data_IF_045926641596
#
_entry.id   IF_045926641596
#
_cell.length_a   1.000
_cell.length_b   1.000
_cell.length_c   1.000
_cell.angle_alpha   90.00
_cell.angle_beta   90.00
_cell.angle_gamma   90.00
#
_symmetry.space_group_name_H-M   'P 1'
#
loop_
_entity.id
_entity.type
_entity.pdbx_description
1 polymer ?
#
# COMPACT_ATOMS: atom_id res chain seq x y z
N UNK A 1 -26.10 18.22 -30.67
CA UNK A 1 -27.23 17.10 -30.43
C UNK A 1 -26.81 15.66 -30.32
N UNK A 2 -25.96 15.15 -31.66
CA UNK A 2 -25.47 13.69 -31.80
C UNK A 2 -24.78 13.71 -31.01
N UNK A 3 -23.55 14.21 -30.83
CA UNK A 3 -22.55 14.14 -29.54
C UNK A 3 -23.07 13.71 -28.18
N UNK A 4 -24.10 14.22 -27.74
CA UNK A 4 -24.68 13.58 -26.58
C UNK A 4 -25.48 12.90 -26.27
N UNK A 5 -25.69 12.24 -27.18
CA UNK A 5 -26.42 10.68 -27.63
C UNK A 5 -25.60 9.46 -27.56
N UNK A 6 -24.78 9.56 -27.92
CA UNK A 6 -23.46 8.91 -28.66
C UNK A 6 -22.30 8.81 -27.21
N UNK A 7 -22.03 9.91 -26.42
CA UNK A 7 -21.85 9.58 -24.91
C UNK A 7 -22.45 8.95 -23.97
N UNK A 8 -23.95 9.60 -24.03
CA UNK A 8 -24.84 8.68 -22.88
C UNK A 8 -24.84 7.38 -23.36
N UNK A 9 -25.01 6.83 -24.45
CA UNK A 9 -25.15 5.53 -25.14
C UNK A 9 -23.80 5.03 -24.71
N UNK A 10 -22.55 5.22 -24.63
CA UNK A 10 -21.22 4.76 -24.36
C UNK A 10 -21.12 4.91 -22.59
N UNK A 11 -21.84 5.21 -21.80
CA UNK A 11 -21.42 5.10 -20.45
C UNK A 11 -22.84 4.15 -20.18
N UNK A 12 -24.35 3.74 -20.39
CA UNK A 12 -24.92 2.95 -20.41
C UNK A 12 -24.40 1.51 -20.82
N UNK A 13 -23.30 1.25 -21.57
CA UNK A 13 -22.78 0.27 -22.58
C UNK A 13 -21.81 -0.21 -21.71
N UNK A 14 -20.77 0.67 -21.07
CA UNK A 14 -19.75 0.75 -20.22
C UNK A 14 -20.39 -0.11 -18.97
N UNK A 15 -21.77 0.48 -18.27
CA UNK A 15 -22.14 0.32 -16.86
C UNK A 15 -22.61 -1.01 -17.07
N UNK A 16 -22.89 -1.33 -17.77
CA UNK A 16 -24.11 -2.64 -18.53
C UNK A 16 -23.04 -3.75 -18.35
N UNK A 17 -21.92 -3.31 -19.23
CA UNK A 17 -20.43 -4.24 -19.30
C UNK A 17 -19.75 -4.61 -17.91
N UNK A 18 -19.62 -3.70 -16.52
CA UNK A 18 -18.91 -3.78 -15.53
C UNK A 18 -19.80 -4.98 -14.54
N UNK A 19 -21.22 -4.00 -14.57
CA UNK A 19 -22.22 -5.13 -13.83
C UNK A 19 -22.39 -6.53 -14.26
N UNK A 20 -21.78 -6.94 -15.32
CA UNK A 20 -22.28 -8.04 -16.23
C UNK A 20 -20.52 -9.01 -15.79
N UNK A 21 -19.68 -8.32 -15.64
CA UNK A 21 -18.30 -8.39 -15.48
C UNK A 21 -17.68 -8.91 -13.70
N UNK A 22 -18.38 -8.08 -13.22
CA UNK A 22 -18.45 -7.82 -11.71
C UNK A 22 -17.69 -8.77 -10.80
N UNK A 23 -17.62 -10.07 -11.16
CA UNK A 23 -17.37 -11.48 -10.69
C UNK A 23 -15.66 -11.20 -10.75
N UNK A 24 -15.84 -11.38 -11.87
CA UNK A 24 -14.34 -11.27 -12.76
C UNK A 24 -13.52 -10.42 -12.77
N UNK A 25 -13.80 -8.97 -12.74
CA UNK A 25 -13.01 -8.20 -11.65
C UNK A 25 -12.83 -8.53 -10.61
N UNK A 26 -13.64 -8.67 -9.73
CA UNK A 26 -13.55 -8.74 -8.52
C UNK A 26 -12.20 -9.81 -7.99
N UNK A 27 -12.63 -10.40 -8.98
CA UNK A 27 -11.10 -12.00 -8.71
C UNK A 27 -10.00 -11.45 -9.09
N UNK A 28 -9.91 -10.96 -10.29
CA UNK A 28 -8.76 -9.91 -11.43
C UNK A 28 -8.06 -8.99 -10.51
N UNK A 29 -8.50 -8.34 -10.06
CA UNK A 29 -8.23 -6.92 -9.26
C UNK A 29 -7.52 -8.18 -7.30
N UNK A 30 -8.20 -9.30 -6.62
CA UNK A 30 -7.63 -9.88 -6.23
C UNK A 30 -6.61 -10.39 -5.87
N UNK A 31 -6.53 -11.09 -7.30
CA UNK A 31 -5.03 -11.37 -7.99
C UNK A 31 -4.10 -10.82 -8.13
N UNK A 32 -4.16 -9.60 -8.46
CA UNK A 32 -3.76 -8.04 -9.24
C UNK A 32 -3.20 -7.99 -8.24
N UNK A 33 -3.71 -7.41 -6.76
CA UNK A 33 -3.17 -7.07 -5.11
C UNK A 33 -2.21 -8.08 -5.02
N UNK A 34 -2.76 -9.32 -5.08
CA UNK A 34 -2.03 -10.51 -4.09
C UNK A 34 -0.44 -10.57 -4.88
N UNK A 35 -0.57 -10.80 -6.60
CA UNK A 35 0.49 -10.39 -6.94
C UNK A 35 1.91 -9.11 -6.31
N UNK A 36 1.05 -8.04 -6.68
CA UNK A 36 1.97 -7.00 -5.81
C UNK A 36 2.37 -7.27 -4.44
N UNK A 37 1.67 -7.33 -4.02
CA UNK A 37 2.28 -7.99 -2.23
C UNK A 37 3.27 -8.71 -2.35
N UNK A 38 3.05 -9.83 -2.94
CA UNK A 38 3.94 -11.34 -3.32
C UNK A 38 5.05 -10.41 -3.77
N UNK A 39 5.28 -10.03 -4.56
CA UNK A 39 6.31 -9.16 -5.54
C UNK A 39 7.22 -8.42 -4.06
N UNK A 40 6.33 -7.50 -3.70
CA UNK A 40 6.89 -6.59 -2.91
C UNK A 40 7.68 -6.98 -1.55
N UNK A 41 6.48 -8.14 -0.94
CA UNK A 41 7.27 -8.58 0.43
C UNK A 41 8.46 -9.58 0.06
N UNK A 42 8.43 -10.19 -1.41
CA UNK A 42 10.03 -10.85 -1.18
C UNK A 42 11.30 -9.61 -1.95
N UNK A 43 11.05 -8.55 -2.32
CA UNK A 43 11.86 -8.07 -2.55
C UNK A 43 12.54 -6.97 -0.77
N UNK A 44 11.82 -7.23 0.34
CA UNK A 44 11.96 -6.58 1.61
C UNK A 44 13.37 -7.83 2.12
N UNK A 45 13.83 -8.68 1.52
CA UNK A 45 14.94 -9.86 1.67
C UNK A 45 15.92 -9.45 1.03
N UNK A 46 16.31 -8.09 0.89
CA UNK A 46 17.63 -8.38 -0.20
C UNK A 46 18.30 -7.66 0.82
N UNK A 47 19.47 -7.79 -0.07
CA UNK A 47 20.46 -7.86 1.46
C UNK A 47 21.62 -5.69 1.69
N UNK A 48 19.99 -5.31 0.77
CA UNK A 48 20.38 -3.91 1.78
C UNK A 48 19.13 -3.29 2.21
N UNK A 49 18.21 -3.87 2.37
CA UNK A 49 16.84 -3.29 2.82
C UNK A 49 16.97 -3.25 4.33
N UNK A 50 17.41 -4.00 5.22
CA UNK A 50 17.89 -3.36 6.57
C UNK A 50 18.43 -2.40 6.64
N UNK A 51 20.07 -2.43 5.91
CA UNK A 51 20.62 -1.53 6.33
C UNK A 51 19.92 0.01 5.93
N UNK A 52 19.24 -0.09 5.13
CA UNK A 52 18.57 1.66 4.23
C UNK A 52 17.25 1.90 5.44
N UNK A 53 16.90 0.61 6.30
CA UNK A 53 15.48 1.09 6.60
C UNK A 53 15.58 2.51 7.75
N UNK A 54 16.24 2.41 8.79
CA UNK A 54 16.50 3.43 9.72
C UNK A 54 16.45 5.17 9.18
N UNK A 55 17.70 4.77 8.28
CA UNK A 55 17.27 6.22 7.21
C UNK A 55 16.71 6.71 6.91
N UNK A 56 15.77 5.94 6.12
CA UNK A 56 14.54 6.32 6.17
C UNK A 56 13.28 6.35 6.57
N UNK A 57 13.27 5.61 7.71
CA UNK A 57 12.13 5.95 8.66
C UNK A 57 12.57 7.23 9.29
N UNK A 58 14.21 7.53 10.09
CA UNK A 58 14.56 9.03 10.11
C UNK A 58 14.10 10.42 9.21
N UNK A 59 14.53 10.01 7.83
CA UNK A 59 14.27 10.79 7.27
C UNK A 59 12.60 10.85 6.33
N UNK A 60 12.09 10.41 6.93
CA UNK A 60 10.41 10.35 6.83
C UNK A 60 10.02 11.53 7.66
N UNK A 61 10.20 11.71 9.10
CA UNK A 61 9.91 12.51 10.23
C UNK A 61 10.75 14.13 9.79
N UNK A 62 11.40 14.48 8.51
CA UNK A 62 12.24 15.58 8.55
C UNK A 62 10.97 16.47 7.83
N UNK A 63 11.02 17.44 8.40
CA UNK A 63 10.12 19.03 7.49
C UNK A 63 8.74 18.21 8.08
N UNK A 64 8.34 17.94 8.93
CA UNK A 64 6.78 17.32 9.42
C UNK A 64 6.59 18.35 10.53
N UNK A 65 4.94 18.49 10.69
CA UNK A 65 5.10 19.56 11.72
C UNK A 65 5.35 19.36 13.04
N UNK A 66 5.45 19.94 14.17
CA UNK A 66 5.91 19.80 15.27
C UNK A 66 4.90 18.77 15.72
N UNK A 67 3.63 18.99 15.65
CA UNK A 67 2.94 17.75 16.51
C UNK A 67 3.21 16.14 16.06
N UNK A 68 4.25 15.98 14.80
CA UNK A 68 4.00 14.43 14.64
C UNK A 68 5.18 14.42 15.11
N UNK A 69 6.10 15.21 15.46
CA UNK A 69 7.58 14.93 15.61
C UNK A 69 7.72 13.69 17.00
N UNK A 70 7.01 13.53 17.48
CA UNK A 70 7.01 12.30 18.75
C UNK A 70 6.58 11.05 18.26
N UNK A 71 5.68 10.87 16.92
CA UNK A 71 5.48 9.78 16.34
C UNK A 71 6.44 9.56 15.16
N UNK A 72 7.21 10.15 14.68
CA UNK A 72 8.48 9.96 14.18
C UNK A 72 9.84 9.62 14.59
N UNK A 73 9.79 10.27 16.02
CA UNK A 73 11.03 9.82 16.71
C UNK A 73 10.98 8.06 17.64
N UNK A 74 9.61 8.31 17.72
CA UNK A 74 9.26 6.92 18.00
C UNK A 74 9.43 5.85 17.38
N UNK A 75 9.11 5.91 15.90
CA UNK A 75 9.63 5.32 15.25
C UNK A 75 10.68 4.97 14.44
N UNK A 76 11.47 6.04 14.30
CA UNK A 76 13.02 5.95 14.16
C UNK A 76 13.55 4.95 15.20
N UNK A 77 13.36 5.27 16.58
CA UNK A 77 13.76 4.38 17.74
C UNK A 77 13.62 2.99 17.65
N UNK A 78 12.28 2.57 17.14
CA UNK A 78 12.38 1.33 16.72
C UNK A 78 12.94 0.33 16.08
N UNK A 79 12.89 1.66 14.35
CA UNK A 79 13.76 1.04 13.41
C UNK A 79 15.12 1.12 13.34
N UNK A 80 15.85 2.00 14.55
CA UNK A 80 17.38 1.95 14.35
C UNK A 80 17.38 0.86 15.65
N UNK A 81 16.74 0.29 16.70
CA UNK A 81 16.71 -0.51 17.31
C UNK A 81 17.26 -2.01 16.75
N UNK A 82 16.22 -2.00 15.67
CA UNK A 82 16.09 -3.58 15.41
C UNK A 82 15.42 -3.93 13.69
N UNK A 83 16.00 -3.05 12.88
CA UNK A 83 15.81 -2.92 11.52
C UNK A 83 15.57 -3.91 11.02
N UNK A 84 16.53 -4.77 10.79
CA UNK A 84 15.62 -6.19 10.30
C UNK A 84 14.67 -7.24 10.67
N UNK A 85 14.38 -6.79 11.94
CA UNK A 85 12.98 -7.44 12.08
C UNK A 85 12.23 -6.86 11.99
N UNK A 86 12.21 -5.72 11.72
CA UNK A 86 10.86 -4.71 11.20
C UNK A 86 10.53 -5.00 9.44
N UNK A 87 11.70 -4.94 8.94
CA UNK A 87 11.89 -4.95 7.58
C UNK A 87 11.34 -6.70 6.94
N UNK A 88 11.63 -7.41 7.80
CA UNK A 88 11.80 -9.18 7.34
C UNK A 88 10.23 -9.28 7.99
N UNK A 89 9.93 -8.81 9.51
CA UNK A 89 8.21 -8.68 9.64
C UNK A 89 7.10 -8.10 8.23
N UNK A 90 7.33 -7.09 7.97
CA UNK A 90 6.45 -6.01 7.06
C UNK A 90 6.69 -7.36 5.80
N UNK A 91 7.97 -7.80 5.51
CA UNK A 91 7.86 -8.53 4.10
C UNK A 91 7.37 -9.72 4.52
N UNK A 92 7.27 -10.49 5.70
CA UNK A 92 6.39 -11.64 5.89
C UNK A 92 4.77 -11.36 5.78
N UNK A 93 4.54 -10.36 6.42
CA UNK A 93 2.93 -10.04 6.46
C UNK A 93 2.57 -9.77 5.11
N UNK A 94 3.43 -9.36 4.21
CA UNK A 94 3.00 -8.94 2.76
C UNK A 94 3.08 -10.28 1.93
N UNK A 95 3.74 -11.42 2.46
CA UNK A 95 3.85 -12.41 1.70
C UNK A 95 2.54 -13.46 2.19
N UNK A 96 2.47 -13.13 3.60
CA UNK A 96 1.03 -14.15 3.59
C UNK A 96 -0.33 -13.48 3.59
N UNK A 97 0.20 -11.91 3.00
CA UNK A 97 -1.04 -11.09 2.56
C UNK A 97 -1.64 -11.50 1.17
N UNK A 98 -0.69 -11.79 0.46
CA UNK A 98 -0.50 -12.18 -0.89
C UNK A 98 -0.67 -13.96 -1.18
N UNK A 99 -0.65 -13.87 -0.57
CA UNK A 99 -1.17 -16.35 0.06
C UNK A 99 -2.33 -16.39 -0.47
N UNK A 100 -2.77 -15.00 0.69
CA UNK A 100 -4.49 -15.20 1.34
C UNK A 100 -5.19 -14.49 -0.24
N UNK A 101 -4.52 -13.63 -0.67
CA UNK A 101 -5.61 -13.16 -1.71
C UNK A 101 -5.49 -13.73 -2.97
N UNK A 102 -4.09 -14.45 -3.47
CA UNK A 102 -3.93 -15.53 -4.34
C UNK A 102 -5.01 -16.26 -4.67
N UNK A 103 -4.68 -17.25 -3.10
CA UNK A 103 -5.02 -18.85 -2.95
C UNK A 103 -7.15 -18.30 -2.38
N UNK A 104 -7.39 -17.05 -2.35
CA UNK A 104 -8.69 -16.32 -2.06
C UNK A 104 -9.47 -16.94 -0.97
N UNK A 105 -8.37 -17.00 -0.29
CA UNK A 105 -9.10 -17.47 1.60
C UNK A 105 -8.85 -16.61 2.58
N UNK A 106 -9.59 -16.73 3.52
CA UNK A 106 -9.16 -15.42 5.12
C UNK A 106 -9.64 -14.16 4.48
N UNK A 107 -10.34 -13.92 3.62
CA UNK A 107 -11.11 -12.64 2.74
C UNK A 107 -10.59 -11.51 3.71
N UNK A 108 -12.11 -11.28 4.50
CA UNK A 108 -12.43 -10.62 5.45
C UNK A 108 -11.21 -9.65 6.25
N UNK A 109 -10.12 -10.84 6.74
CA UNK A 109 -9.01 -10.83 7.37
C UNK A 109 -7.85 -10.18 6.61
N UNK A 110 -7.85 -10.82 5.02
CA UNK A 110 -6.77 -10.04 4.44
C UNK A 110 -7.47 -8.92 3.82
N UNK A 111 -7.99 -8.47 3.66
CA UNK A 111 -8.69 -6.88 3.16
C UNK A 111 -8.54 -5.49 4.42
N UNK A 112 -8.83 -6.45 5.35
CA UNK A 112 -8.39 -5.59 6.94
C UNK A 112 -7.44 -5.15 7.16
N UNK A 113 -6.63 -6.39 6.88
CA UNK A 113 -5.09 -6.62 7.37
C UNK A 113 -4.12 -5.72 6.37
N UNK A 114 -4.53 -6.02 5.13
CA UNK A 114 -3.81 -5.62 4.13
C UNK A 114 -4.03 -3.84 4.27
N UNK A 115 -5.27 -3.16 4.36
CA UNK A 115 -5.64 -1.71 4.77
C UNK A 115 -4.82 -1.45 5.77
N UNK A 116 -4.64 -2.09 7.20
CA UNK A 116 -4.08 -1.71 7.84
C UNK A 116 -2.82 -1.91 7.86
N UNK A 117 -1.93 -2.63 6.86
CA UNK A 117 -0.77 -3.16 6.56
C UNK A 117 -0.34 -1.61 5.77
N UNK A 118 -0.97 -1.38 4.90
CA UNK A 118 -0.75 -0.28 3.64
C UNK A 118 -0.93 0.84 4.80
N UNK A 119 -1.91 1.05 5.69
CA UNK A 119 -1.67 2.60 6.12
C UNK A 119 -0.73 2.66 7.49
N UNK A 120 0.10 1.63 7.74
CA UNK A 120 1.06 1.83 8.96
C UNK A 120 2.38 2.37 7.69
N UNK A 121 2.81 1.21 6.46
CA UNK A 121 3.50 1.52 5.62
C UNK A 121 3.71 2.75 5.04
N UNK A 122 2.10 3.66 4.95
CA UNK A 122 2.19 4.72 4.62
C UNK A 122 2.42 6.06 5.63
N UNK A 123 2.44 5.38 6.72
CA UNK A 123 2.29 6.43 7.91
C UNK A 123 3.83 6.71 8.62
N UNK A 124 4.88 5.27 8.19
CA UNK A 124 6.07 5.60 9.19
C UNK A 124 7.02 5.24 8.16
N UNK A 125 7.29 4.47 7.20
CA UNK A 125 8.29 4.75 6.40
C UNK A 125 8.35 5.94 5.05
N UNK A 126 7.17 6.45 4.76
CA UNK A 126 6.73 6.97 3.63
C UNK A 126 6.18 8.43 4.18
N UNK A 127 6.12 8.58 5.49
CA UNK A 127 5.86 9.74 6.22
C UNK A 127 4.85 10.59 5.69
N UNK A 128 3.57 9.54 5.75
CA UNK A 128 2.10 10.01 4.81
C UNK A 128 2.36 10.62 3.50
N UNK A 129 3.45 10.72 2.58
CA UNK A 129 3.64 11.70 1.77
C UNK A 129 4.42 10.89 0.69
N UNK A 130 4.86 9.44 1.16
CA UNK A 130 5.45 8.54 -0.32
C UNK A 130 6.68 9.72 -0.51
N UNK A 131 7.35 9.70 -1.99
CA UNK A 131 8.34 10.21 -2.55
C UNK A 131 7.87 11.84 -2.94
N UNK A 132 6.46 12.09 -2.38
CA UNK A 132 5.68 13.56 -3.06
C UNK A 132 5.84 14.57 -1.88
N UNK A 133 6.89 15.26 -2.39
CA UNK A 133 6.91 17.15 -1.82
C UNK A 133 5.93 17.42 -0.70
N UNK A 134 6.42 18.48 -0.60
CA UNK A 134 5.35 19.76 0.22
C UNK A 134 4.11 20.33 -0.90
N UNK A 135 4.07 19.94 -2.10
CA UNK A 135 3.95 20.59 -3.15
C UNK A 135 2.42 19.79 -3.64
N UNK A 136 2.64 18.82 -3.28
CA UNK A 136 1.76 17.61 -3.59
C UNK A 136 0.51 17.40 -2.74
N UNK A 137 -0.31 18.23 -2.38
CA UNK A 137 -1.48 18.84 -1.99
C UNK A 137 -2.27 20.51 -1.95
N UNK A 138 -2.92 20.00 -3.18
CA UNK A 138 -3.00 21.89 -3.17
C UNK A 138 -3.71 22.57 -2.35
N UNK A 139 -2.71 22.81 -0.87
CA UNK A 139 -3.01 24.42 -0.24
C UNK A 139 -1.61 25.39 0.02
#
# INVERSE_FOLDING_TARGET
>A
MHSMALVSASHERLDSWIYRNRERLKTGMRILFGAVWGIDGVLKFGSGVPDSFSSMVQSAGNGQPAWLQGWFSFWAGQAAQNPTFWVYLTGVLEIALAAALLLGFARKVAYGGGMLLSLFIWAVPEGFGGPYGPSSTDI
#
